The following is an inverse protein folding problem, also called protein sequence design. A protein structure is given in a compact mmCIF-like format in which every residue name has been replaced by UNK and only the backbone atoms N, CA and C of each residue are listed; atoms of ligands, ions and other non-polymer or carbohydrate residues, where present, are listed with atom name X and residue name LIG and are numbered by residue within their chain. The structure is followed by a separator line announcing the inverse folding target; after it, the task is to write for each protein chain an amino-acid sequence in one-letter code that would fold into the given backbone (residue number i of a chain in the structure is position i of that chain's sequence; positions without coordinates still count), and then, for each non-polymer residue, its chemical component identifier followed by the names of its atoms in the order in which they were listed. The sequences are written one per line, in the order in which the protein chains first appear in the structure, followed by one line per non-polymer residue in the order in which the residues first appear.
data_IF_751391989390
#
_entry.id   IF_751391989390
#
_cell.length_a   1.000
_cell.length_b   1.000
_cell.length_c   1.000
_cell.angle_alpha   90.00
_cell.angle_beta   90.00
_cell.angle_gamma   90.00
#
_symmetry.space_group_name_H-M   'P 1'
#
loop_
_entity.id
_entity.type
_entity.pdbx_description
1 polymer ?
#
# COMPACT_ATOMS: atom_id res chain seq x y z
N UNK A 1 36.09 0.73 14.12
CA UNK A 1 34.40 0.58 14.10
C UNK A 1 34.19 -0.06 12.79
N UNK A 2 34.46 -1.20 12.43
CA UNK A 2 33.66 -2.10 11.14
C UNK A 2 32.65 -1.54 10.45
N UNK A 3 32.93 -0.89 9.11
CA UNK A 3 31.10 -0.30 8.22
C UNK A 3 30.30 -1.29 8.20
N UNK A 4 31.01 -2.93 8.22
CA UNK A 4 29.46 -3.91 8.57
C UNK A 4 28.82 -3.66 9.74
N UNK A 5 29.37 -3.72 10.84
CA UNK A 5 28.16 -3.14 12.05
C UNK A 5 26.73 -2.22 11.71
N UNK A 6 27.37 -1.07 11.51
CA UNK A 6 26.87 -0.35 10.79
C UNK A 6 25.49 -0.47 9.65
N UNK A 7 25.87 -1.07 8.98
CA UNK A 7 25.41 -1.79 7.68
C UNK A 7 24.38 -3.28 8.48
N UNK A 8 24.77 -3.62 9.37
CA UNK A 8 23.82 -4.55 10.01
C UNK A 8 22.87 -4.22 10.88
N UNK A 9 23.16 -2.82 11.94
CA UNK A 9 22.28 -2.20 13.18
C UNK A 9 20.90 -1.82 11.96
N UNK A 10 21.53 -0.90 10.48
CA UNK A 10 20.49 -0.39 9.72
C UNK A 10 19.22 -1.79 8.76
N UNK A 11 20.28 -2.64 9.03
CA UNK A 11 19.35 -3.68 7.99
C UNK A 11 18.48 -4.44 9.29
N UNK A 12 18.75 -4.75 10.66
CA UNK A 12 18.22 -5.18 11.51
C UNK A 12 16.98 -4.08 12.16
N UNK A 13 17.28 -3.03 11.92
CA UNK A 13 16.36 -2.26 12.30
C UNK A 13 14.78 -1.94 11.07
N UNK A 14 15.24 -2.48 9.84
CA UNK A 14 14.51 -2.24 8.68
C UNK A 14 13.27 -3.49 8.69
N UNK A 15 13.98 -4.95 9.60
CA UNK A 15 13.57 -6.36 9.54
C UNK A 15 12.62 -6.22 10.75
N UNK A 16 12.75 -5.46 11.87
CA UNK A 16 12.22 -5.51 13.06
C UNK A 16 10.38 -4.54 13.13
N UNK A 17 9.68 -5.63 12.93
CA UNK A 17 8.15 -5.60 12.56
C UNK A 17 7.62 -4.52 13.77
N UNK A 18 7.99 -4.65 14.48
CA UNK A 18 7.97 -3.89 15.90
C UNK A 18 8.27 -2.36 15.69
N UNK A 19 9.21 -2.00 15.54
CA UNK A 19 9.94 -0.82 15.44
C UNK A 19 9.36 -0.12 14.57
N UNK A 20 9.13 -0.42 13.50
CA UNK A 20 8.52 0.41 12.07
C UNK A 20 7.02 0.29 12.66
N UNK A 21 6.14 -0.53 12.92
CA UNK A 21 4.94 -0.23 13.57
C UNK A 21 4.70 0.93 14.49
N UNK A 22 5.74 0.94 15.49
CA UNK A 22 5.71 2.10 16.77
C UNK A 22 6.16 2.97 16.21
N UNK A 23 6.89 3.31 15.44
CA UNK A 23 7.58 4.72 14.30
C UNK A 23 5.71 5.36 13.56
N UNK A 24 5.29 4.18 13.22
CA UNK A 24 3.61 4.54 12.22
C UNK A 24 2.77 5.26 13.46
N UNK A 25 2.67 4.53 14.79
CA UNK A 25 1.77 5.20 15.87
C UNK A 25 2.23 6.45 16.23
N UNK A 26 2.95 6.95 15.85
CA UNK A 26 3.57 8.23 16.94
C UNK A 26 3.51 9.58 15.71
N UNK A 27 3.41 8.98 14.53
CA UNK A 27 3.86 9.90 13.26
C UNK A 27 2.51 10.80 12.82
N UNK A 28 2.22 11.58 13.01
CA UNK A 28 1.08 12.15 12.06
C UNK A 28 1.89 13.44 11.32
N UNK A 29 1.96 13.08 10.07
CA UNK A 29 2.91 14.45 8.99
C UNK A 29 4.54 14.37 9.43
N UNK A 30 5.23 13.15 8.72
CA UNK A 30 6.46 13.30 8.87
C UNK A 30 7.46 12.75 8.20
N UNK A 31 8.66 12.21 8.37
CA UNK A 31 9.47 11.26 7.65
C UNK A 31 9.37 9.93 8.10
N UNK A 32 8.34 10.09 8.60
CA UNK A 32 7.94 8.53 9.84
C UNK A 32 7.29 7.87 8.92
N UNK A 33 5.72 8.51 8.57
CA UNK A 33 4.80 7.80 7.83
C UNK A 33 5.65 7.10 6.11
N UNK A 34 5.63 8.36 5.44
CA UNK A 34 6.65 7.82 4.48
C UNK A 34 7.66 6.56 4.02
N UNK A 35 8.42 6.70 5.49
CA UNK A 35 8.79 5.25 5.46
C UNK A 35 8.43 4.14 5.67
N UNK A 36 7.11 4.40 6.32
CA UNK A 36 6.18 3.52 6.71
C UNK A 36 5.77 2.59 5.42
N UNK A 37 5.31 4.02 4.89
CA UNK A 37 4.58 3.29 3.27
C UNK A 37 5.47 2.70 2.20
N UNK A 38 6.69 3.36 2.11
CA UNK A 38 7.95 3.01 1.47
C UNK A 38 8.13 1.11 1.44
N UNK A 39 8.49 1.18 2.95
CA UNK A 39 8.56 -0.23 3.74
C UNK A 39 7.30 -1.23 3.10
N UNK A 40 5.68 -1.09 3.30
CA UNK A 40 4.75 -1.32 2.91
C UNK A 40 4.80 -2.00 1.38
N UNK A 41 5.37 -0.90 0.77
CA UNK A 41 4.87 -1.00 -0.84
C UNK A 41 6.63 -1.89 -1.00
N UNK A 42 7.83 -1.75 -0.58
CA UNK A 42 8.60 -2.86 -0.86
C UNK A 42 8.15 -3.89 -0.45
N UNK A 43 7.78 -4.61 0.02
CA UNK A 43 7.40 -5.94 0.96
C UNK A 43 6.59 -6.48 0.04
N UNK A 44 5.37 -5.87 -0.75
CA UNK A 44 4.91 -6.01 -1.55
C UNK A 44 5.70 -6.49 -2.82
N UNK A 45 6.16 -5.45 -3.30
CA UNK A 45 6.74 -5.32 -4.64
C UNK A 45 8.48 -6.77 -4.82
N UNK A 46 8.42 -7.16 -3.54
CA UNK A 46 9.61 -8.17 -3.62
C UNK A 46 8.70 -9.79 -3.57
N UNK A 47 7.90 -9.48 -3.07
CA UNK A 47 7.06 -11.12 -3.02
C UNK A 47 5.80 -11.41 -4.46
N UNK A 48 5.55 -10.08 -4.92
CA UNK A 48 5.03 -10.01 -6.20
C UNK A 48 5.35 -8.94 -7.36
N UNK A 49 4.51 -9.61 -8.24
CA UNK A 49 5.13 -8.86 -9.59
C UNK A 49 3.47 -8.41 -9.45
N UNK A 50 3.52 -6.86 -8.92
CA UNK A 50 2.68 -5.63 -9.04
C UNK A 50 2.86 -5.00 -10.44
N UNK A 51 4.02 -4.75 -11.56
CA UNK A 51 4.03 -4.42 -12.62
C UNK A 51 4.79 -2.64 -11.76
N UNK A 52 5.00 -1.73 -12.91
CA UNK A 52 5.85 -0.78 -12.80
C UNK A 52 4.66 0.29 -12.46
N UNK A 53 5.38 1.27 -12.27
CA UNK A 53 4.53 2.69 -11.26
C UNK A 53 3.80 3.41 -12.71
N UNK A 54 2.59 3.85 -12.77
CA UNK A 54 1.87 3.90 -14.01
C UNK A 54 1.38 5.85 -13.93
N UNK A 55 1.54 6.70 -14.34
CA UNK A 55 1.09 7.75 -14.34
C UNK A 55 0.01 7.80 -15.19
N UNK A 56 -1.69 8.15 -14.60
CA UNK A 56 -3.12 7.97 -15.70
C UNK A 56 -3.65 9.60 -15.23
N UNK A 57 -4.62 10.01 -15.94
CA UNK A 57 -5.67 10.56 -15.41
C UNK A 57 -6.75 10.07 -15.58
N UNK A 58 -7.88 10.45 -14.35
CA UNK A 58 -9.00 10.04 -14.41
C UNK A 58 -9.38 11.28 -13.82
N UNK A 59 -10.83 11.26 -13.91
CA UNK A 59 -11.89 12.36 -13.42
C UNK A 59 -11.45 13.84 -13.71
N UNK A 60 -10.15 14.03 -14.49
CA UNK A 60 -9.53 14.89 -14.34
C UNK A 60 -8.37 15.49 -13.53
N UNK A 61 -8.09 14.35 -12.74
CA UNK A 61 -7.10 13.88 -11.68
C UNK A 61 -5.72 13.54 -11.90
N UNK A 62 -4.43 14.25 -11.99
CA UNK A 62 -3.70 13.06 -12.36
C UNK A 62 -3.05 12.38 -11.07
N UNK A 63 -2.99 10.83 -11.20
CA UNK A 63 -2.62 9.99 -9.83
C UNK A 63 -1.27 9.33 -10.97
N UNK A 64 -0.79 8.42 -9.75
CA UNK A 64 0.47 7.50 -10.01
C UNK A 64 -0.36 6.05 -9.16
N UNK A 65 -0.69 4.95 -9.81
CA UNK A 65 -0.42 4.39 -9.26
C UNK A 65 0.62 3.42 -8.37
N UNK A 66 0.82 2.64 -7.32
CA UNK A 66 2.06 1.93 -6.45
C UNK A 66 2.57 0.80 -7.27
N UNK A 67 1.73 0.43 -8.50
CA UNK A 67 1.78 -0.73 -9.75
C UNK A 67 1.30 -0.69 -10.46
N UNK A 68 1.04 -1.19 -11.93
CA UNK A 68 0.38 -1.69 -12.92
C UNK A 68 0.69 -2.34 -14.14
N UNK A 69 0.47 -3.96 -13.84
CA UNK A 69 0.62 -4.87 -15.13
C UNK A 69 -0.42 -4.94 -15.95
N UNK A 70 -0.20 -5.90 -16.70
CA UNK A 70 -1.44 -6.44 -17.70
C UNK A 70 -2.52 -6.75 -16.75
N UNK A 71 -3.22 -7.62 -15.84
CA UNK A 71 -3.79 -8.15 -15.07
C UNK A 71 -4.32 -7.46 -14.00
N UNK A 72 -3.62 -6.15 -13.28
CA UNK A 72 -4.67 -5.11 -12.04
C UNK A 72 -4.10 -3.94 -12.50
N UNK A 73 -4.43 -3.05 -11.31
CA UNK A 73 -3.71 -1.90 -10.91
C UNK A 73 -3.90 -2.32 -9.58
N UNK A 74 -2.86 -1.75 -8.80
CA UNK A 74 -2.47 -2.20 -7.31
C UNK A 74 -2.20 -0.73 -6.83
N UNK A 75 -2.52 -0.87 -5.17
CA UNK A 75 -2.32 0.33 -4.64
C UNK A 75 -1.80 -0.12 -3.19
N UNK A 76 -1.26 0.00 -2.57
CA UNK A 76 -0.53 -0.46 -1.01
C UNK A 76 -0.61 0.81 0.11
N UNK A 77 -1.69 0.37 0.96
CA UNK A 77 -1.52 1.20 2.08
C UNK A 77 -1.16 0.31 3.34
N UNK A 78 0.21 1.10 3.90
CA UNK A 78 0.33 0.60 5.06
C UNK A 78 0.34 1.57 6.50
N UNK A 79 -1.40 1.47 6.27
CA UNK A 79 -1.67 2.39 7.90
C UNK A 79 -2.68 2.03 8.62
N UNK A 80 -3.19 1.96 9.56
CA UNK A 80 -4.26 1.39 10.61
C UNK A 80 -5.55 1.49 10.62
N UNK A 81 -5.97 2.81 9.83
CA UNK A 81 -7.38 3.21 9.61
C UNK A 81 -7.12 3.39 7.78
N UNK A 82 -7.90 3.19 6.97
CA UNK A 82 -8.38 3.12 5.82
C UNK A 82 -9.71 3.58 5.51
N UNK A 83 -9.88 4.63 4.60
CA UNK A 83 -11.58 4.75 4.33
C UNK A 83 -11.30 5.06 3.04
N UNK A 84 -12.58 4.74 2.30
CA UNK A 84 -12.61 5.09 0.52
C UNK A 84 -12.63 6.44 0.40
N UNK A 85 -11.02 6.99 0.38
CA UNK A 85 -10.86 8.21 -0.65
C UNK A 85 -11.06 8.35 -1.39
N UNK A 86 -10.57 9.55 -2.13
CA UNK A 86 -11.10 9.79 -3.50
C UNK A 86 -10.22 9.10 -4.33
N UNK A 87 -8.80 9.08 -3.34
CA UNK A 87 -7.76 8.45 -4.79
C UNK A 87 -7.74 6.87 -4.72
N UNK A 88 -8.76 6.23 -3.61
CA UNK A 88 -9.12 4.71 -3.85
C UNK A 88 -10.31 5.47 -4.55
N UNK A 89 -11.03 5.86 -5.27
CA UNK A 89 -12.50 5.91 -6.25
C UNK A 89 -11.60 6.30 -7.19
N UNK A 90 -10.24 7.13 -7.43
CA UNK A 90 -10.02 7.69 -8.97
C UNK A 90 -8.72 6.20 -9.17
N UNK A 91 -8.87 5.52 -8.33
CA UNK A 91 -7.45 3.91 -8.71
C UNK A 91 -8.54 3.08 -9.42
N UNK A 92 -9.62 2.64 -8.74
CA UNK A 92 -10.77 1.93 -9.27
C UNK A 92 -11.18 2.10 -9.94
N UNK A 93 -12.12 3.64 -10.24
CA UNK A 93 -12.18 3.93 -11.66
C UNK A 93 -11.62 3.43 -12.67
N UNK A 94 -9.84 3.88 -12.53
CA UNK A 94 -9.26 3.89 -13.82
C UNK A 94 -8.73 2.22 -13.86
N UNK A 95 -8.94 1.27 -12.99
CA UNK A 95 -8.95 -0.65 -13.08
C UNK A 95 -10.20 -0.98 -14.24
N UNK A 96 -11.30 -0.19 -13.86
CA UNK A 96 -12.72 -0.33 -14.75
C UNK A 96 -12.81 -0.01 -16.24
N UNK A 97 -12.11 0.87 -16.11
CA UNK A 97 -12.08 1.91 -17.48
C UNK A 97 -10.48 1.40 -18.43
N UNK A 98 -9.84 0.79 -17.59
CA UNK A 98 -8.69 -0.47 -18.37
C UNK A 98 -9.36 -1.83 -18.23
N UNK A 99 -10.51 -2.44 -17.94
CA UNK A 99 -10.92 -3.83 -18.08
C UNK A 99 -10.06 -4.47 -17.02
N UNK A 100 -9.04 -4.05 -15.95
CA UNK A 100 -8.36 -4.50 -14.95
C UNK A 100 -9.03 -4.52 -13.39
N UNK A 101 -8.44 -5.80 -13.20
CA UNK A 101 -8.52 -5.89 -11.38
C UNK A 101 -7.99 -4.59 -10.33
N UNK A 102 -8.75 -4.87 -9.56
CA UNK A 102 -8.07 -3.56 -8.69
C UNK A 102 -7.94 -4.42 -7.10
N UNK A 103 -6.05 -4.48 -6.80
CA UNK A 103 -5.42 -5.18 -5.44
C UNK A 103 -5.13 -3.99 -4.79
N UNK A 104 -6.10 -4.01 -3.58
CA UNK A 104 -5.53 -2.97 -2.60
C UNK A 104 -4.87 -3.92 -1.48
N UNK A 105 -3.41 -3.56 -1.28
CA UNK A 105 -2.59 -3.93 -0.31
C UNK A 105 -2.70 -3.18 0.91
N UNK A 106 -3.10 -4.02 2.00
CA UNK A 106 -2.91 -3.47 3.68
C UNK A 106 -2.40 -4.32 4.32
N UNK A 107 -2.03 -3.59 5.71
CA UNK A 107 -1.34 -4.71 7.00
C UNK A 107 -2.64 -5.38 6.80
N UNK A 108 -2.05 -6.74 7.23
CA UNK A 108 -2.60 -8.64 7.56
C UNK A 108 -2.06 -8.57 8.92
N UNK A 109 -2.57 -9.81 9.80
CA UNK A 109 -2.11 -10.73 10.87
C UNK A 109 -2.51 -9.45 12.27
N UNK A 110 -2.01 -9.04 13.18
CA UNK A 110 -1.99 -8.82 14.60
C UNK A 110 -2.17 -7.32 14.47
N UNK A 111 -1.44 -6.74 13.24
CA UNK A 111 -1.50 -5.10 13.40
C UNK A 111 -2.48 -4.95 12.05
N UNK A 112 -3.84 -5.58 11.82
CA UNK A 112 -4.48 -5.45 10.24
C UNK A 112 -4.48 -3.88 10.94
N UNK A 113 -5.36 -3.72 9.03
CA UNK A 113 -5.79 -2.48 8.93
C UNK A 113 -6.88 -2.51 8.65
N UNK A 114 -7.79 -1.34 9.55
CA UNK A 114 -9.23 -1.24 10.33
C UNK A 114 -9.64 -0.57 8.74
N UNK A 115 -10.61 -1.16 8.24
CA UNK A 115 -11.62 -0.40 6.92
C UNK A 115 -12.90 0.63 7.61
N UNK A 116 -12.84 1.31 6.78
CA UNK A 116 -14.41 2.07 7.39
C UNK A 116 -15.37 1.22 6.76
N UNK A 117 -16.84 1.47 6.93
CA UNK A 117 -17.84 0.51 6.56
C UNK A 117 -18.23 0.54 4.69
N UNK A 118 -17.66 2.05 4.34
CA UNK A 118 -18.10 2.03 2.95
C UNK A 118 -16.81 1.31 2.26
N UNK A 119 -15.59 1.51 2.69
CA UNK A 119 -14.70 0.43 2.10
C UNK A 119 -14.91 -0.61 2.10
N UNK A 120 -15.33 -1.40 2.75
CA UNK A 120 -15.20 -2.75 3.13
C UNK A 120 -17.04 -3.02 2.14
N UNK A 121 -17.77 -2.44 2.11
CA UNK A 121 -18.84 -2.31 1.50
C UNK A 121 -18.67 -2.47 -0.26
N UNK A 122 -17.86 -1.27 -0.43
CA UNK A 122 -16.81 -1.50 -1.76
C UNK A 122 -16.24 -3.16 -2.12
N UNK A 123 -15.38 -3.27 -1.37
CA UNK A 123 -14.82 -4.39 -1.79
C UNK A 123 -15.62 -5.51 -1.69
N UNK A 124 -16.74 -5.78 -1.01
CA UNK A 124 -17.98 -7.29 -0.76
C UNK A 124 -18.66 -6.98 -2.14
N UNK A 125 -19.03 -5.82 -2.64
CA UNK A 125 -20.28 -5.83 -3.72
C UNK A 125 -19.52 -5.87 -5.14
N UNK A 126 -17.84 -5.64 -5.35
CA UNK A 126 -17.29 -5.65 -6.54
C UNK A 126 -16.09 -6.80 -6.36
N UNK A 127 -16.84 -7.60 -7.45
CA UNK A 127 -16.03 -9.09 -7.71
C UNK A 127 -14.14 -8.67 -8.08
N UNK A 128 -14.09 -7.63 -8.73
CA UNK A 128 -12.94 -7.02 -9.59
C UNK A 128 -11.91 -6.64 -8.51
N UNK A 129 -12.45 -6.21 -7.22
CA UNK A 129 -11.90 -5.13 -6.17
C UNK A 129 -11.59 -6.27 -4.89
N UNK A 130 -10.02 -6.72 -4.82
CA UNK A 130 -9.45 -7.28 -4.40
C UNK A 130 -8.78 -6.59 -3.05
N UNK A 131 -9.01 -6.75 -1.49
CA UNK A 131 -8.07 -6.86 -0.37
C UNK A 131 -7.64 -7.52 0.33
N UNK A 132 -6.31 -7.17 -0.68
CA UNK A 132 -5.18 -8.22 0.02
C UNK A 132 -4.36 -7.76 1.10
N UNK A 133 -3.28 -8.65 1.53
CA UNK A 133 -2.52 -8.23 2.72
C UNK A 133 -1.14 -8.30 2.28
N UNK A 134 -0.28 -7.03 2.76
CA UNK A 134 1.11 -6.81 2.90
C UNK A 134 1.66 -7.86 3.69
N UNK A 135 2.75 -9.01 3.17
CA UNK A 135 3.33 -9.89 3.44
C UNK A 135 3.96 -9.43 4.92
#
# INVERSE_FOLDING_TARGET
MSRYVIDYLIWSAITNRDFVDSLSDAATGGRGPVLVGQSGEKRVRAKYDIGEREYYRVNGHKRISDGTNEDSITEVKNVKYLWYSRQLQDAWQHAQDEGKDFDLYVRGGENKTRLSPNLQKMIDENDRFHLRYIP
#
